data_IF_536400676126
#
_entry.id   IF_536400676126
#
_cell.length_a   1.000
_cell.length_b   1.000
_cell.length_c   1.000
_cell.angle_alpha   90.00
_cell.angle_beta   90.00
_cell.angle_gamma   90.00
#
_symmetry.space_group_name_H-M   'P 1'
#
loop_
_entity.id
_entity.type
_entity.pdbx_description
1 polymer ?
#
# COMPACT_ATOMS: atom_id res chain seq x y z
N UNK A 1 0.52 -73.46 31.80
CA UNK A 1 -0.71 -72.10 31.50
C UNK A 1 0.21 -70.82 32.45
N UNK A 2 0.35 -69.91 31.26
CA UNK A 2 1.02 -68.09 31.36
C UNK A 2 0.53 -67.74 30.12
N UNK A 3 -0.33 -66.74 30.17
CA UNK A 3 -1.11 -65.82 29.26
C UNK A 3 -0.45 -64.57 29.55
N UNK A 4 0.41 -64.08 28.38
CA UNK A 4 0.79 -62.85 28.03
C UNK A 4 0.16 -62.15 27.24
N UNK A 5 -0.62 -61.15 28.00
CA UNK A 5 -1.32 -60.11 27.21
C UNK A 5 -0.17 -58.95 27.46
N UNK A 6 -0.61 -58.85 25.64
CA UNK A 6 0.09 -57.56 25.22
C UNK A 6 -0.96 -56.49 25.13
N UNK A 7 -0.57 -55.27 25.76
CA UNK A 7 -1.21 -54.10 25.74
C UNK A 7 -0.46 -52.79 24.97
N UNK A 8 -1.68 -53.19 23.87
CA UNK A 8 -1.35 -51.85 22.50
C UNK A 8 -1.80 -50.63 22.64
N UNK A 9 -0.66 -49.48 22.94
CA UNK A 9 -0.66 -48.34 22.99
C UNK A 9 -0.66 -47.56 21.99
N UNK A 10 -2.36 -46.66 22.17
CA UNK A 10 -2.69 -46.16 20.75
C UNK A 10 -2.47 -45.02 21.47
N UNK A 11 -1.32 -43.79 20.52
CA UNK A 11 -1.07 -43.09 20.64
C UNK A 11 -1.88 -41.97 19.57
N UNK A 12 -3.11 -41.46 20.43
CA UNK A 12 -3.97 -40.28 19.82
C UNK A 12 -3.16 -39.26 19.68
N UNK A 13 -2.95 -38.97 18.20
CA UNK A 13 -2.33 -37.99 17.63
C UNK A 13 -3.16 -36.11 17.77
N UNK A 14 -3.47 -35.56 18.47
CA UNK A 14 -3.92 -34.35 19.12
C UNK A 14 -3.25 -33.44 17.74
N UNK A 15 -4.31 -32.94 16.65
CA UNK A 15 -4.19 -31.68 16.22
C UNK A 15 -4.32 -30.51 17.19
N UNK A 16 -2.98 -29.86 17.21
CA UNK A 16 -3.12 -28.33 17.14
C UNK A 16 -3.89 -27.51 15.89
N UNK A 17 -4.08 -26.63 16.37
CA UNK A 17 -5.10 -26.02 15.05
C UNK A 17 -4.09 -24.76 15.23
N UNK A 18 -3.02 -24.10 14.46
CA UNK A 18 -2.55 -23.40 14.70
C UNK A 18 -3.47 -22.14 14.53
N UNK A 19 -3.89 -21.39 15.18
CA UNK A 19 -5.00 -20.03 14.73
C UNK A 19 -3.51 -19.08 14.64
N UNK A 20 -3.29 -18.60 13.48
CA UNK A 20 -2.99 -17.20 13.22
C UNK A 20 -3.33 -16.09 14.12
N UNK A 21 -2.90 -15.80 15.16
CA UNK A 21 -2.74 -14.55 16.00
C UNK A 21 -2.67 -13.53 14.96
N UNK A 22 -3.73 -12.56 14.22
CA UNK A 22 -3.64 -11.34 14.02
C UNK A 22 -2.42 -10.60 14.15
N UNK A 23 -1.24 -10.43 13.21
CA UNK A 23 -0.37 -10.06 13.95
C UNK A 23 -0.69 -7.67 13.86
N UNK A 24 -0.45 -7.83 15.10
CA UNK A 24 -0.87 -6.23 14.82
C UNK A 24 0.31 -5.36 15.13
N UNK A 25 0.61 -4.55 14.39
CA UNK A 25 1.74 -3.19 14.82
C UNK A 25 0.88 -2.37 15.37
N UNK A 26 2.07 -1.97 16.16
CA UNK A 26 1.77 -0.78 17.10
C UNK A 26 2.97 0.57 17.30
N UNK A 27 2.21 1.63 17.16
CA UNK A 27 3.46 2.76 16.98
C UNK A 27 2.63 4.22 17.11
N UNK A 28 3.38 5.15 16.71
CA UNK A 28 2.49 6.49 16.69
C UNK A 28 1.44 6.87 15.50
N UNK A 29 0.79 7.34 15.56
CA UNK A 29 -0.71 7.67 14.99
C UNK A 29 -0.26 9.38 14.69
N UNK A 30 -0.17 9.77 13.66
CA UNK A 30 -0.46 11.80 13.56
C UNK A 30 -1.19 11.68 12.29
N UNK A 31 -1.28 12.90 11.94
CA UNK A 31 -2.24 13.27 10.48
C UNK A 31 -1.28 14.33 9.75
N UNK A 32 -1.82 14.00 8.72
CA UNK A 32 -1.41 15.16 7.57
C UNK A 32 -2.79 15.20 6.36
N UNK A 33 -2.50 15.95 5.56
CA UNK A 33 -3.47 16.01 4.56
C UNK A 33 -3.09 15.88 3.06
N UNK A 34 -3.33 14.71 1.82
CA UNK A 34 -3.00 14.97 0.65
C UNK A 34 -3.95 15.53 0.12
N UNK A 35 -3.46 16.27 -1.37
CA UNK A 35 -4.30 17.10 -2.24
C UNK A 35 -5.44 16.14 -2.73
N UNK A 36 -5.47 14.81 -3.34
CA UNK A 36 -6.00 14.10 -3.83
C UNK A 36 -5.29 12.59 -4.05
N UNK A 37 -6.19 11.41 -4.02
CA UNK A 37 -5.52 10.27 -3.89
C UNK A 37 -4.13 9.98 -5.07
N UNK A 38 -4.16 10.41 -5.80
CA UNK A 38 -3.40 10.31 -6.61
C UNK A 38 -1.88 11.45 -6.62
N UNK A 39 -1.48 12.38 -5.51
CA UNK A 39 -0.66 13.10 -4.69
C UNK A 39 0.08 12.82 -4.26
N UNK A 40 0.44 11.45 -3.23
CA UNK A 40 1.06 10.43 -2.61
C UNK A 40 2.44 9.57 -3.70
N UNK A 41 2.99 9.03 -2.33
CA UNK A 41 3.89 8.50 -3.20
C UNK A 41 3.50 7.02 -4.16
N UNK A 42 2.07 6.40 -3.53
CA UNK A 42 1.58 5.15 -4.72
C UNK A 42 1.21 6.17 -5.92
N UNK A 43 0.78 7.27 -6.11
CA UNK A 43 0.40 7.94 -7.12
C UNK A 43 -0.74 6.67 -7.65
N UNK A 44 -2.08 6.56 -7.18
CA UNK A 44 -3.20 5.67 -7.92
C UNK A 44 -3.76 6.73 -8.47
N UNK A 45 -3.43 5.91 -9.68
CA UNK A 45 -4.75 6.20 -11.00
C UNK A 45 -5.75 5.98 -10.41
N UNK A 46 -6.26 4.98 -9.88
CA UNK A 46 -7.59 5.18 -9.07
C UNK A 46 -7.37 4.41 -7.52
N UNK A 47 -8.67 5.07 -6.40
CA UNK A 47 -8.38 4.50 -5.40
C UNK A 47 -10.02 4.33 -5.10
N UNK A 48 -9.86 3.56 -4.21
CA UNK A 48 -11.39 2.98 -3.27
C UNK A 48 -11.98 4.50 -2.98
N UNK A 49 -13.67 4.23 -2.98
CA UNK A 49 -14.37 5.71 -3.04
C UNK A 49 -13.98 5.97 -1.64
N UNK A 50 -13.82 5.36 -0.57
CA UNK A 50 -13.54 6.00 1.11
C UNK A 50 -12.35 6.38 0.68
N UNK A 51 -11.01 6.13 0.09
CA UNK A 51 -10.00 6.41 0.31
C UNK A 51 -9.69 8.34 0.02
N UNK A 52 -10.71 8.79 -0.20
CA UNK A 52 -10.57 10.53 -0.20
C UNK A 52 -10.73 11.28 0.99
N UNK A 53 -11.46 10.30 2.14
CA UNK A 53 -11.09 10.60 3.26
C UNK A 53 -10.79 9.64 4.21
N UNK A 54 -10.20 8.35 3.84
CA UNK A 54 -9.87 7.44 4.88
C UNK A 54 -8.19 6.76 4.42
N UNK A 55 -7.60 7.56 4.57
CA UNK A 55 -6.37 7.16 3.90
C UNK A 55 -5.22 7.23 5.34
N UNK A 56 -3.87 6.51 4.80
CA UNK A 56 -2.99 6.69 5.46
C UNK A 56 -1.95 6.81 4.61
N UNK A 57 -0.91 7.57 5.50
CA UNK A 57 0.70 7.21 4.92
C UNK A 57 1.54 6.19 5.71
N UNK A 58 1.94 5.01 5.07
CA UNK A 58 2.87 4.06 5.83
C UNK A 58 4.19 4.19 6.15
N UNK A 59 4.66 3.98 7.07
CA UNK A 59 6.00 3.90 7.56
C UNK A 59 7.13 3.95 6.55
N UNK A 60 8.72 4.39 6.85
CA UNK A 60 10.00 3.54 5.86
C UNK A 60 9.85 2.55 5.66
N UNK A 61 10.06 1.57 6.84
CA UNK A 61 10.18 0.36 7.15
C UNK A 61 9.83 -0.61 6.79
N UNK A 62 8.25 -0.34 7.06
CA UNK A 62 7.35 -1.31 6.28
C UNK A 62 6.82 -0.52 4.43
N UNK A 63 7.53 0.28 4.58
CA UNK A 63 7.04 0.62 2.97
C UNK A 63 6.88 -0.68 1.77
N UNK A 64 8.06 -1.16 1.74
CA UNK A 64 8.50 -1.99 0.75
C UNK A 64 8.57 -1.86 -0.25
N UNK A 65 9.07 -1.08 -0.85
CA UNK A 65 9.28 -0.36 -1.92
C UNK A 65 8.11 -0.68 -3.28
N UNK A 66 6.67 -0.02 -2.23
CA UNK A 66 5.18 0.42 -3.04
C UNK A 66 4.72 -1.15 -3.32
N UNK A 67 4.93 -1.88 -2.48
CA UNK A 67 4.53 -3.81 -2.86
C UNK A 67 3.20 -3.41 -1.53
N UNK A 68 2.91 -2.57 -0.70
CA UNK A 68 1.85 -1.94 0.06
C UNK A 68 1.13 -0.68 -0.04
N UNK A 69 1.66 -0.14 -1.32
CA UNK A 69 0.12 0.75 -2.19
C UNK A 69 -0.80 0.28 -2.59
N UNK A 70 -2.12 0.84 -2.00
CA UNK A 70 -3.30 0.57 -2.44
C UNK A 70 -4.24 -0.68 -1.31
N UNK A 71 -2.93 -1.30 -0.74
CA UNK A 71 -3.33 -1.81 0.34
C UNK A 71 -4.55 -1.18 1.72
N UNK A 72 -5.21 -2.20 2.14
CA UNK A 72 -6.07 -1.52 3.47
C UNK A 72 -5.18 -1.83 4.95
N UNK A 73 -5.50 -1.25 5.67
CA UNK A 73 -5.07 -1.37 7.34
C UNK A 73 -5.97 -0.99 8.00
N UNK A 74 -6.61 -1.97 8.94
CA UNK A 74 -7.45 -1.34 10.16
C UNK A 74 -7.08 -0.98 11.28
N UNK A 75 -7.30 0.28 11.51
CA UNK A 75 -6.38 1.30 12.96
C UNK A 75 -7.71 1.45 13.60
N UNK A 76 -6.98 1.45 14.84
CA UNK A 76 -7.59 1.71 16.12
C UNK A 76 -6.97 2.96 17.16
N UNK A 77 -7.13 3.24 17.78
CA UNK A 77 -6.73 3.90 19.03
C UNK A 77 -5.98 3.20 20.27
N UNK A 78 -4.90 3.30 20.32
CA UNK A 78 -4.65 2.31 21.75
C UNK A 78 -4.71 3.07 22.57
N UNK A 79 -4.22 4.94 22.51
CA UNK A 79 -3.62 5.71 23.48
C UNK A 79 -5.10 5.86 24.74
N UNK A 80 -4.23 6.08 25.81
CA UNK A 80 -5.51 5.88 26.89
C UNK A 80 -6.12 7.29 27.34
N UNK A 81 -5.80 8.12 26.03
CA UNK A 81 -6.56 9.87 25.76
C UNK A 81 -7.66 9.24 24.98
N UNK A 82 -7.87 8.31 24.59
CA UNK A 82 -8.70 8.07 23.65
C UNK A 82 -10.26 7.69 24.32
N UNK A 83 -11.51 8.20 23.68
CA UNK A 83 -12.66 8.02 24.27
C UNK A 83 -13.61 6.49 24.26
N UNK A 84 -12.86 6.10 23.35
CA UNK A 84 -13.26 4.47 22.78
C UNK A 84 -12.27 3.95 22.13
N UNK A 85 -11.22 2.85 23.08
CA UNK A 85 -10.56 2.43 22.30
C UNK A 85 -10.82 0.63 21.39
N UNK A 86 -12.37 0.71 21.14
CA UNK A 86 -12.91 -0.21 20.75
C UNK A 86 -12.96 0.22 19.18
N UNK A 87 -13.41 1.06 18.73
CA UNK A 87 -13.35 1.57 17.51
C UNK A 87 -12.40 1.22 16.64
N UNK A 88 -12.70 0.71 15.47
CA UNK A 88 -11.68 0.64 14.10
C UNK A 88 -12.08 1.37 12.85
N UNK A 89 -11.16 1.97 11.98
CA UNK A 89 -11.25 2.73 10.88
C UNK A 89 -10.69 1.78 9.50
N UNK A 90 -11.13 1.68 8.62
CA UNK A 90 -10.19 0.90 7.57
C UNK A 90 -9.47 2.20 6.61
N UNK A 91 -8.44 2.54 6.41
CA UNK A 91 -7.85 3.28 5.77
C UNK A 91 -6.79 2.60 4.14
N UNK A 92 -7.04 3.06 3.30
CA UNK A 92 -6.16 3.31 2.34
C UNK A 92 -4.55 3.30 2.49
N UNK A 93 -3.86 2.84 1.92
CA UNK A 93 -2.78 3.34 1.97
C UNK A 93 -2.16 3.94 0.88
N UNK A 94 -2.09 4.89 0.51
CA UNK A 94 -1.66 5.97 -0.40
C UNK A 94 -0.40 6.83 -0.45
N UNK A 95 0.16 6.40 0.59
CA UNK A 95 1.49 7.83 0.67
C UNK A 95 3.03 6.85 1.26
N UNK A 96 3.70 7.32 1.33
CA UNK A 96 4.84 6.98 2.42
C UNK A 96 4.98 8.40 3.20
N UNK A 97 5.66 7.91 4.69
CA UNK A 97 5.83 8.77 5.76
C UNK A 97 7.52 8.53 5.95
N UNK A 98 8.23 9.10 5.10
CA UNK A 98 9.88 8.67 5.07
C UNK A 98 10.41 8.48 6.55
N UNK A 99 9.71 10.06 7.62
CA UNK A 99 10.45 9.57 9.05
C UNK A 99 9.41 9.16 10.49
N UNK A 100 8.74 8.52 9.64
CA UNK A 100 8.02 7.91 10.69
C UNK A 100 8.71 6.22 11.15
N UNK A 101 8.52 5.39 11.98
CA UNK A 101 9.14 4.62 12.23
C UNK A 101 8.14 3.40 12.01
N UNK A 102 9.02 2.18 12.25
CA UNK A 102 8.11 1.26 12.14
C UNK A 102 6.64 1.14 13.14
N UNK A 103 5.63 0.80 12.72
CA UNK A 103 4.92 0.51 13.32
C UNK A 103 3.78 1.83 13.07
N UNK A 104 4.34 2.69 13.06
CA UNK A 104 3.92 4.00 13.04
C UNK A 104 3.14 4.42 11.57
N UNK A 105 2.10 5.62 11.79
CA UNK A 105 1.10 5.67 10.51
C UNK A 105 1.10 7.46 10.36
N UNK A 106 1.17 7.49 9.27
CA UNK A 106 0.19 9.09 9.26
C UNK A 106 -0.76 8.79 8.36
N UNK A 107 -1.96 9.21 9.30
CA UNK A 107 -3.26 9.20 9.24
C UNK A 107 -4.17 10.56 8.56
N UNK A 108 -5.36 10.40 7.47
CA UNK A 108 -6.11 11.44 7.19
C UNK A 108 -6.61 12.57 8.65
N UNK A 109 -6.87 13.63 8.54
CA UNK A 109 -7.01 14.03 9.40
C UNK A 109 -8.76 13.83 9.99
N UNK A 110 -9.65 13.48 9.38
CA UNK A 110 -10.81 13.10 9.30
C UNK A 110 -10.45 11.28 10.18
N UNK A 111 -9.77 10.28 10.04
CA UNK A 111 -9.46 8.96 10.82
C UNK A 111 -9.01 9.41 11.75
N UNK A 112 -7.59 10.19 12.21
CA UNK A 112 -7.29 10.62 12.81
C UNK A 112 -8.03 11.09 14.30
N UNK A 113 -8.89 12.09 13.86
CA UNK A 113 -10.60 12.46 14.39
C UNK A 113 -11.30 11.93 14.86
N UNK A 114 -11.86 10.78 14.18
CA UNK A 114 -12.44 9.49 14.41
C UNK A 114 -12.29 8.38 15.13
N UNK A 115 -10.94 8.47 15.82
CA UNK A 115 -10.41 7.94 16.50
C UNK A 115 -9.99 8.52 17.74
N UNK A 116 -9.63 9.62 17.56
CA UNK A 116 -8.48 10.27 18.78
C UNK A 116 -9.88 11.11 19.58
N UNK A 117 -10.86 11.89 18.97
CA UNK A 117 -11.47 12.64 19.32
C UNK A 117 -10.69 13.93 19.49
N UNK A 118 -9.31 14.00 18.79
CA UNK A 118 -8.66 15.26 18.98
C UNK A 118 -8.48 16.03 17.95
N UNK A 119 -7.68 17.18 17.76
CA UNK A 119 -7.32 17.76 16.50
C UNK A 119 -5.47 17.49 16.66
N UNK A 120 -4.79 17.18 15.18
CA UNK A 120 -3.28 16.63 14.82
C UNK A 120 -2.68 16.83 15.88
N UNK A 121 -2.55 15.39 16.63
CA UNK A 121 -1.16 15.43 17.51
C UNK A 121 -0.80 14.09 17.25
N UNK A 122 -0.25 13.15 18.29
CA UNK A 122 0.64 12.09 18.52
C UNK A 122 -0.05 11.37 19.42
N UNK A 123 -0.43 10.25 18.94
CA UNK A 123 -1.16 9.17 19.74
C UNK A 123 -0.74 7.73 19.30
N UNK A 124 -0.71 7.01 21.00
CA UNK A 124 -0.53 5.29 20.28
C UNK A 124 -1.87 4.75 19.69
N UNK A 125 -1.21 4.03 18.46
CA UNK A 125 -1.84 3.77 17.63
C UNK A 125 -1.93 2.11 17.40
N UNK A 126 -3.14 1.30 17.25
CA UNK A 126 -2.81 -0.41 17.09
C UNK A 126 -3.14 -0.14 15.78
N UNK A 127 -2.82 -1.30 14.53
CA UNK A 127 -3.28 -1.22 13.27
C UNK A 127 -2.54 -2.81 12.68
N UNK A 128 -3.83 -3.57 11.96
CA UNK A 128 -2.82 -4.54 10.80
C UNK A 128 -3.25 -4.46 9.27
N UNK A 129 -2.58 -5.06 8.44
CA UNK A 129 -3.55 -5.26 7.40
C UNK A 129 -4.51 -6.11 7.02
N UNK A 130 -5.97 -5.86 6.26
CA UNK A 130 -6.68 -6.10 5.92
C UNK A 130 -7.31 -6.05 4.35
N UNK A 131 -8.28 -7.10 4.44
CA UNK A 131 -8.90 -7.11 3.17
C UNK A 131 -9.54 -5.70 2.92
N UNK A 132 -9.02 -5.34 1.91
CA UNK A 132 -9.92 -3.57 1.30
C UNK A 132 -11.58 -4.52 1.40
N UNK A 133 -12.52 -3.48 0.98
CA UNK A 133 -13.75 -4.26 1.34
C UNK A 133 -14.12 -3.65 -0.25
N UNK A 134 -13.84 -4.05 -0.78
CA UNK A 134 -13.76 -3.83 -2.58
C UNK A 134 -15.11 -4.89 -3.42
N UNK A 135 -15.35 -4.64 -4.20
CA UNK A 135 -16.52 -5.16 -4.85
C UNK A 135 -16.19 -5.59 -6.34
N UNK A 136 -16.60 -6.61 -7.34
CA UNK A 136 -16.04 -6.54 -8.21
C UNK A 136 -14.81 -7.12 -8.45
N UNK A 137 -14.44 -7.30 -9.92
CA UNK A 137 -13.38 -8.25 -10.41
C UNK A 137 -11.71 -6.92 -9.71
N UNK A 138 -10.53 -6.97 -10.21
CA UNK A 138 -9.32 -6.82 -10.08
C UNK A 138 -9.59 -5.25 -11.25
N UNK A 139 -9.25 -4.38 -10.77
CA UNK A 139 -9.19 -2.74 -12.07
C UNK A 139 -7.70 -2.73 -12.43
N UNK A 140 -7.43 -2.77 -14.01
CA UNK A 140 -6.16 -2.77 -14.65
C UNK A 140 -6.21 -0.89 -15.53
N UNK A 141 -5.21 0.00 -14.56
CA UNK A 141 -4.84 1.37 -15.05
C UNK A 141 -4.17 1.51 -15.95
N UNK A 142 -3.71 1.61 -17.14
CA UNK A 142 -3.02 2.19 -18.49
C UNK A 142 -1.91 3.50 -18.44
N UNK A 143 -0.99 3.52 -17.96
CA UNK A 143 -0.34 4.78 -17.98
C UNK A 143 -0.61 5.42 -19.20
N UNK A 144 -0.62 7.17 -19.21
CA UNK A 144 -0.74 7.63 -20.08
C UNK A 144 1.00 8.04 -21.05
N UNK A 145 1.30 7.22 -22.22
CA UNK A 145 2.14 7.01 -22.85
C UNK A 145 2.77 5.78 -23.12
N UNK A 146 1.69 4.32 -22.62
CA UNK A 146 1.58 2.92 -22.94
C UNK A 146 1.18 2.85 -24.26
N UNK A 147 2.08 1.89 -25.16
CA UNK A 147 1.78 2.06 -26.13
C UNK A 147 2.65 0.21 -26.72
N UNK A 148 2.33 0.11 -27.97
CA UNK A 148 3.02 -1.59 -28.45
C UNK A 148 4.19 -1.73 -28.27
N UNK A 149 5.51 -0.68 -27.64
CA UNK A 149 6.44 -1.03 -27.26
C UNK A 149 6.83 -0.88 -26.53
N UNK A 150 5.89 -0.02 -25.29
CA UNK A 150 6.28 0.19 -23.58
C UNK A 150 4.75 -0.18 -23.19
N UNK A 151 4.29 -0.65 -22.15
CA UNK A 151 3.35 -0.97 -21.06
C UNK A 151 3.28 -0.64 -19.94
N UNK A 152 2.50 -0.05 -19.19
CA UNK A 152 2.98 0.48 -17.36
C UNK A 152 1.18 0.08 -17.46
N UNK A 153 1.11 -0.70 -16.31
CA UNK A 153 0.12 -0.79 -15.64
C UNK A 153 -0.19 -0.91 -14.35
N UNK A 154 -1.07 0.12 -13.43
CA UNK A 154 -1.32 -0.43 -12.18
C UNK A 154 -2.60 -0.75 -11.93
N UNK A 155 -2.22 -1.82 -11.42
CA UNK A 155 -3.48 -2.71 -10.17
C UNK A 155 -4.48 -2.17 -9.31
N UNK A 156 -5.78 -1.69 -9.88
CA UNK A 156 -6.28 -1.00 -8.89
C UNK A 156 -8.10 -1.88 -8.61
N UNK A 157 -8.80 -1.40 -7.74
CA UNK A 157 -9.11 -2.23 -6.67
C UNK A 157 -9.16 -4.06 -6.17
N UNK A 158 -7.95 -4.07 -5.63
CA UNK A 158 -7.49 -4.87 -5.18
C UNK A 158 -8.22 -5.39 -3.85
N UNK A 159 -8.43 -6.73 -3.18
CA UNK A 159 -8.57 -6.87 -2.13
C UNK A 159 -7.50 -6.76 -0.82
N UNK A 160 -6.43 -7.60 -1.21
CA UNK A 160 -5.00 -7.42 -0.98
C UNK A 160 -3.85 -6.97 -1.91
N UNK A 161 -2.56 -7.15 -0.85
CA UNK A 161 -1.35 -6.68 -1.84
C UNK A 161 -0.90 -7.61 -3.03
N UNK A 162 -0.20 -7.03 -4.23
CA UNK A 162 -0.27 -6.97 -5.38
C UNK A 162 1.08 -8.03 -5.41
N UNK A 163 1.66 -9.59 -5.30
CA UNK A 163 2.60 -10.27 -5.33
C UNK A 163 3.05 -10.05 -6.55
N UNK A 164 2.73 -10.24 -7.86
CA UNK A 164 2.75 -10.69 -9.33
C UNK A 164 1.68 -10.36 -10.19
N UNK A 165 1.94 -9.67 -11.19
CA UNK A 165 1.06 -9.52 -12.38
C UNK A 165 1.78 -10.29 -13.55
N UNK A 166 0.70 -11.17 -14.56
CA UNK A 166 1.06 -11.44 -15.59
C UNK A 166 -0.13 -10.45 -16.35
N UNK A 167 0.61 -10.51 -17.94
CA UNK A 167 -0.49 -9.60 -18.62
C UNK A 167 -0.03 -10.69 -19.85
N UNK A 168 -1.49 -10.71 -20.55
CA UNK A 168 -1.19 -12.15 -22.00
C UNK A 168 0.04 -13.43 -21.37
N UNK A 169 0.02 -13.68 -20.47
CA UNK A 169 0.69 -14.82 -19.88
C UNK A 169 1.80 -14.21 -19.73
N UNK A 170 2.70 -13.19 -20.07
CA UNK A 170 3.62 -13.08 -19.96
C UNK A 170 4.05 -12.51 -18.21
N UNK A 171 5.30 -12.63 -17.40
CA UNK A 171 5.38 -12.26 -16.42
C UNK A 171 6.26 -10.47 -16.44
N UNK A 172 5.47 -9.55 -15.55
CA UNK A 172 5.74 -8.15 -15.45
C UNK A 172 6.70 -8.02 -14.47
N UNK A 173 7.74 -7.23 -14.66
CA UNK A 173 8.20 -6.02 -13.94
C UNK A 173 7.67 -5.25 -13.07
N UNK A 174 7.32 -5.22 -11.63
CA UNK A 174 7.45 -4.01 -10.82
C UNK A 174 8.53 -2.98 -11.12
N UNK A 175 8.56 -1.82 -11.84
CA UNK A 175 9.24 -0.69 -11.91
C UNK A 175 9.98 0.02 -10.49
N UNK A 176 11.11 -0.24 -10.46
CA UNK A 176 11.79 0.90 -9.60
C UNK A 176 12.24 2.10 -9.74
N UNK A 177 11.36 3.10 -8.84
CA UNK A 177 12.63 4.19 -8.64
C UNK A 177 11.96 5.05 -9.26
N UNK A 178 12.88 6.16 -9.50
CA UNK A 178 11.72 7.90 -9.31
C UNK A 178 11.74 8.54 -10.54
N UNK A 179 12.53 7.53 -11.55
CA UNK A 179 12.48 8.47 -13.16
C UNK A 179 11.35 8.98 -14.00
N UNK A 180 10.13 8.27 -13.32
CA UNK A 180 8.78 8.05 -13.84
C UNK A 180 7.44 8.82 -12.79
N UNK A 181 7.98 9.35 -11.07
CA UNK A 181 6.92 9.37 -10.64
C UNK A 181 5.44 8.66 -10.73
N UNK A 182 5.53 7.24 -11.40
CA UNK A 182 4.73 6.28 -11.28
C UNK A 182 4.84 4.73 -10.92
N UNK A 183 4.88 4.59 -10.01
CA UNK A 183 5.58 3.52 -9.28
C UNK A 183 4.91 2.26 -8.77
N UNK A 184 3.55 2.08 -9.35
CA UNK A 184 3.17 0.88 -9.25
C UNK A 184 2.95 -0.20 -10.22
N UNK A 185 3.29 0.13 -11.24
CA UNK A 185 3.43 0.05 -13.03
C UNK A 185 3.63 -1.23 -12.68
N UNK A 186 3.29 -2.34 -13.80
CA UNK A 186 3.99 -3.24 -13.97
C UNK A 186 4.44 -3.24 -15.85
N UNK A 187 5.44 -3.21 -16.58
CA UNK A 187 5.95 -3.24 -17.33
C UNK A 187 5.81 -4.63 -17.85
N UNK A 188 5.08 -5.20 -18.91
CA UNK A 188 5.11 -6.05 -19.87
C UNK A 188 5.68 -5.36 -21.34
N UNK A 189 6.69 -6.26 -21.46
CA UNK A 189 7.97 -6.28 -22.76
C UNK A 189 6.36 -6.55 -23.96
N UNK A 190 5.92 -5.28 -24.71
CA UNK A 190 5.07 -5.89 -26.21
C UNK A 190 3.67 -6.13 -25.79
N UNK A 191 3.21 -5.65 -25.64
CA UNK A 191 1.03 -6.65 -26.32
C UNK A 191 0.21 -5.02 -26.97
N UNK A 192 -0.66 -5.53 -27.42
CA UNK A 192 -1.31 -4.54 -28.24
C UNK A 192 -2.08 -3.34 -27.38
N UNK A 193 -1.88 -2.46 -27.54
CA UNK A 193 -3.11 -1.69 -26.52
C UNK A 193 -4.53 -1.49 -26.75
N UNK A 194 -4.91 -1.96 -27.82
CA UNK A 194 -6.30 -1.95 -28.19
C UNK A 194 -7.41 -3.11 -28.02
N UNK A 195 -6.42 -4.53 -27.40
CA UNK A 195 -7.91 -5.60 -27.20
C UNK A 195 -7.62 -6.02 -26.01
N UNK A 196 -8.47 -6.66 -25.44
CA UNK A 196 -8.70 -7.19 -24.09
C UNK A 196 -7.56 -7.84 -23.58
N UNK A 197 -6.86 -7.33 -22.63
CA UNK A 197 -5.52 -7.55 -22.04
C UNK A 197 -6.29 -8.79 -20.94
N UNK A 198 -5.50 -10.08 -20.97
CA UNK A 198 -5.51 -10.56 -19.71
C UNK A 198 -4.57 -10.56 -18.70
N UNK A 199 -5.07 -9.74 -17.24
CA UNK A 199 -4.44 -9.75 -16.75
C UNK A 199 -4.60 -10.42 -15.35
N UNK A 200 -3.40 -11.08 -14.64
CA UNK A 200 -3.35 -12.39 -13.80
C UNK A 200 -3.15 -12.01 -13.12
N UNK A 201 -3.39 -11.93 -11.68
CA UNK A 201 -2.88 -11.48 -10.47
C UNK A 201 -2.42 -12.45 -9.47
N UNK A 202 -1.35 -12.40 -8.84
CA UNK A 202 -1.36 -12.97 -7.79
C UNK A 202 -1.28 -12.54 -6.54
N UNK A 203 -1.96 -12.65 -5.18
CA UNK A 203 -1.86 -11.68 -4.21
C UNK A 203 -0.89 -12.03 -3.32
N UNK A 204 -1.30 -11.05 -2.26
CA UNK A 204 -0.14 -11.33 -0.91
C UNK A 204 -0.95 -11.82 0.45
N UNK A 205 -0.42 -12.40 0.96
CA UNK A 205 -1.54 -12.66 2.41
C UNK A 205 -1.38 -11.44 3.47
N UNK A 206 -2.79 -11.28 3.41
CA UNK A 206 -3.29 -10.23 4.23
C UNK A 206 -2.81 -9.82 5.05
N UNK A 207 -2.56 -10.26 6.04
CA UNK A 207 -1.40 -10.17 7.13
C UNK A 207 0.11 -9.69 7.33
N UNK A 208 0.84 -10.20 6.31
CA UNK A 208 2.11 -9.59 6.10
C UNK A 208 2.33 -8.91 5.48
N UNK A 209 3.57 -8.09 5.86
CA UNK A 209 4.23 -7.01 5.18
C UNK A 209 5.09 -7.86 4.14
N UNK A 210 5.07 -7.29 2.73
CA UNK A 210 4.88 -7.94 1.76
C UNK A 210 7.18 -8.47 1.39
N UNK A 211 7.56 -7.78 2.89
CA UNK A 211 8.96 -8.15 3.19
C UNK A 211 9.46 -9.26 4.49
N UNK A 212 8.13 -9.67 4.81
CA UNK A 212 9.02 -10.56 5.84
C UNK A 212 9.41 -11.74 5.91
N UNK A 213 10.84 -11.59 5.26
CA UNK A 213 12.07 -12.67 6.21
C UNK A 213 12.98 -12.05 7.10
N UNK A 214 12.38 -12.35 8.36
CA UNK A 214 13.27 -12.07 9.60
C UNK A 214 14.90 -11.35 9.40
N UNK A 215 15.42 -9.88 9.66
CA UNK A 215 16.80 -9.83 9.85
C UNK A 215 17.25 -9.78 11.10
N UNK A 216 17.94 -10.48 10.94
CA UNK A 216 19.13 -10.11 12.37
C UNK A 216 19.38 -8.81 12.29
N UNK A 217 19.93 -8.57 13.79
CA UNK A 217 20.33 -7.28 13.73
C UNK A 217 21.95 -6.86 13.62
N UNK A 218 22.30 -6.17 12.64
CA UNK A 218 23.66 -5.28 12.91
C UNK A 218 23.72 -4.06 12.84
N UNK A 219 23.53 -3.32 13.75
CA UNK A 219 24.33 -1.60 13.37
C UNK A 219 25.08 -1.48 12.55
N UNK A 220 25.26 0.32 11.87
CA UNK A 220 26.20 0.71 12.04
C UNK A 220 26.15 2.20 11.62
N UNK A 221 26.73 2.93 12.46
CA UNK A 221 26.69 4.37 12.47
C UNK A 221 27.50 5.53 11.00
N UNK A 222 27.16 6.83 11.16
CA UNK A 222 27.94 7.73 11.21
C UNK A 222 27.85 8.54 9.40
N UNK A 223 27.57 9.78 9.39
CA UNK A 223 28.12 10.72 8.34
C UNK A 223 27.11 11.72 8.02
N UNK A 224 27.36 12.49 8.81
CA UNK A 224 27.04 14.55 8.62
C UNK A 224 27.56 14.73 7.48
N UNK A 225 26.86 15.79 6.78
CA UNK A 225 27.57 16.67 5.93
C UNK A 225 26.58 17.92 5.60
N UNK A 226 27.32 19.38 5.83
CA UNK A 226 26.27 20.73 5.72
C UNK A 226 25.96 21.08 4.44
N UNK A 227 25.12 22.16 4.83
CA UNK A 227 24.08 23.08 3.76
C UNK A 227 25.43 23.76 3.36
N UNK A 228 25.08 24.72 2.41
CA UNK A 228 24.78 26.22 2.41
C UNK A 228 23.66 26.85 1.83
N UNK A 229 23.28 28.39 2.43
CA UNK A 229 22.46 29.25 1.88
C UNK A 229 22.94 29.85 0.64
N UNK A 230 22.24 30.37 -0.08
CA UNK A 230 22.52 31.75 -1.09
C UNK A 230 21.43 32.94 -1.29
N UNK A 231 20.88 33.75 -1.18
CA UNK A 231 19.79 34.59 -1.20
C UNK A 231 19.31 35.13 -2.61
N UNK A 232 18.18 35.22 -2.75
CA UNK A 232 17.63 36.70 -3.59
C UNK A 232 17.87 37.10 -4.62
N UNK A 233 16.77 37.01 -5.40
CA UNK A 233 16.63 37.98 -6.76
C UNK A 233 15.05 38.10 -7.26
N UNK A 234 14.31 39.18 -6.76
CA UNK A 234 12.85 39.13 -7.63
C UNK A 234 13.01 39.95 -9.15
N UNK A 235 12.68 39.39 -9.79
CA UNK A 235 12.48 39.84 -11.74
C UNK A 235 10.75 39.61 -11.67
N UNK A 236 10.06 40.85 -11.96
CA UNK A 236 8.92 40.73 -12.75
C UNK A 236 8.78 40.56 -14.44
N UNK A 237 8.21 39.83 -14.26
CA UNK A 237 8.03 39.72 -16.01
C UNK A 237 6.37 39.36 -16.13
N UNK A 238 5.42 40.24 -16.86
CA UNK A 238 4.03 40.00 -17.27
C UNK A 238 4.00 39.11 -18.21
N UNK A 239 2.00 38.50 -17.88
CA UNK A 239 2.25 37.35 -18.62
C UNK A 239 1.68 37.47 -20.34
N UNK A 240 2.78 36.51 -20.78
CA UNK A 240 2.33 36.46 -22.41
C UNK A 240 1.33 34.97 -22.39
N UNK A 241 0.41 35.51 -23.26
CA UNK A 241 -0.92 34.40 -24.02
C UNK A 241 0.08 32.96 -24.05
N UNK A 242 0.16 31.99 -23.30
CA UNK A 242 0.24 30.30 -23.68
C UNK A 242 -0.96 29.41 -24.22
N UNK A 243 -0.76 29.41 -25.38
CA UNK A 243 -1.77 28.48 -25.56
C UNK A 243 -1.56 27.10 -24.88
N UNK A 244 -2.96 26.11 -24.95
CA UNK A 244 -3.10 25.43 -23.93
C UNK A 244 -2.19 24.43 -24.25
N UNK A 245 -1.55 23.82 -23.85
CA UNK A 245 -0.84 22.52 -23.75
C UNK A 245 -1.52 21.15 -24.27
N UNK A 246 -1.52 20.71 -25.07
CA UNK A 246 -2.47 19.36 -24.83
C UNK A 246 -2.50 18.63 -23.54
N UNK A 247 -4.09 18.58 -23.29
CA UNK A 247 -4.34 17.47 -22.35
C UNK A 247 -3.65 16.08 -22.37
N UNK A 248 -2.77 15.71 -21.27
CA UNK A 248 -2.19 14.55 -21.12
C UNK A 248 -3.45 13.62 -21.22
N UNK A 249 -4.07 12.72 -21.85
CA UNK A 249 -4.74 11.99 -21.87
C UNK A 249 -4.93 10.76 -20.36
N UNK A 250 -6.30 11.51 -20.23
CA UNK A 250 -6.42 10.60 -18.61
C UNK A 250 -6.14 9.06 -18.68
N UNK A 251 -5.60 8.76 -17.37
CA UNK A 251 -5.81 7.01 -17.40
C UNK A 251 -6.88 6.71 -17.60
N UNK A 252 -6.71 5.69 -18.39
CA UNK A 252 -8.26 4.42 -18.66
C UNK A 252 -7.88 3.36 -17.76
N UNK A 253 -8.42 3.35 -16.92
CA UNK A 253 -9.03 2.10 -15.66
C UNK A 253 -9.52 0.99 -16.72
N UNK A 254 -9.62 -0.27 -16.57
CA UNK A 254 -10.30 -1.53 -17.25
C UNK A 254 -10.46 -2.36 -16.15
N UNK A 255 -11.73 -2.99 -16.39
CA UNK A 255 -11.79 -4.43 -15.05
C UNK A 255 -11.42 -5.97 -15.78
N UNK A 256 -10.83 -5.89 -15.00
CA UNK A 256 -10.01 -7.56 -15.32
C UNK A 256 -11.46 -8.59 -15.53
N UNK A 257 -11.38 -9.27 -16.96
CA UNK A 257 -12.59 -10.21 -17.75
C UNK A 257 -12.82 -11.43 -16.85
N UNK A 258 -11.59 -11.41 -15.63
CA UNK A 258 -11.24 -12.99 -14.96
C UNK A 258 -11.65 -12.36 -13.43
N UNK A 259 -12.44 -13.41 -12.83
CA UNK A 259 -12.55 -12.90 -11.34
C UNK A 259 -10.97 -13.29 -10.99
N UNK A 260 -10.51 -12.14 -10.12
CA UNK A 260 -9.15 -12.57 -9.39
C UNK A 260 -9.73 -11.40 -8.46
N UNK A 261 -9.47 -12.49 -7.09
CA UNK A 261 -10.02 -11.54 -5.54
C UNK A 261 -8.73 -11.09 -4.78
#
# INVERSE_FOLDING_TARGET
MKSTLSFGLLATATTFAFANADEYFTGDGTAYTLGDTSSGNCNMMSALNFATTDYAALNNEQWSGLQNCGRCAEVSCADKRCADQTKSVVVQILDRCPECKHGDLDLSPSVFKTLTGSHPSRYTIKWKFVDCPVAGNVNYCLKGGSNNYWTAIQPTNCATGVKNLKINGQDTKMLDGPVTGDLDMVDAQSGPTDEDQTVQQTSSDVGADANSETPEQTSNEDGEIETPEQESSSGNIEPTDTLAAPELPTALCKQSPASYR
#
